data_IF_567585758747
#
_entry.id   IF_567585758747
#
_cell.length_a   1.000
_cell.length_b   1.000
_cell.length_c   1.000
_cell.angle_alpha   90.00
_cell.angle_beta   90.00
_cell.angle_gamma   90.00
#
_symmetry.space_group_name_H-M   'P 1'
#
loop_
_entity.id
_entity.type
_entity.pdbx_description
1 polymer ?
#
# COMPACT_ATOMS: atom_id res chain seq x y z
N UNK A 1 0.04 -4.15 4.96
CA UNK A 1 -0.75 -4.87 3.62
C UNK A 1 -0.17 -4.10 2.47
N UNK A 2 0.27 -4.89 1.38
CA UNK A 2 0.97 -4.24 0.32
C UNK A 2 0.36 -4.12 -1.04
N UNK A 3 -1.00 -3.21 -0.98
CA UNK A 3 -1.37 -3.31 -2.02
C UNK A 3 -0.73 -2.80 -3.53
N UNK A 4 -1.33 -3.56 -4.08
CA UNK A 4 -0.44 -3.58 -5.53
C UNK A 4 -0.55 -3.27 -6.80
N UNK A 5 -0.56 -2.78 -8.12
CA UNK A 5 -0.75 -3.23 -9.40
C UNK A 5 1.20 -3.93 -9.91
N UNK A 6 0.69 -5.15 -10.32
CA UNK A 6 1.70 -5.64 -11.43
C UNK A 6 2.56 -4.59 -12.27
N UNK A 7 3.88 -5.07 -12.50
CA UNK A 7 4.30 -4.08 -13.49
C UNK A 7 3.69 -4.38 -15.11
N UNK A 8 3.78 -3.37 -15.66
CA UNK A 8 3.10 -3.28 -17.32
C UNK A 8 3.86 -2.65 -18.11
N UNK A 9 5.03 -2.99 -18.98
CA UNK A 9 5.35 -4.12 -19.68
C UNK A 9 5.87 -4.92 -18.63
N UNK A 10 5.66 -5.93 -18.08
CA UNK A 10 6.42 -7.27 -17.52
C UNK A 10 7.08 -8.21 -18.80
N UNK A 11 7.86 -9.29 -18.06
CA UNK A 11 8.61 -9.93 -18.79
C UNK A 11 7.92 -10.98 -19.92
N UNK A 12 6.52 -10.73 -19.84
CA UNK A 12 6.15 -11.76 -20.95
C UNK A 12 4.37 -10.43 -20.71
N UNK A 13 3.73 -10.55 -20.19
CA UNK A 13 2.26 -9.58 -19.94
C UNK A 13 2.08 -9.11 -18.68
N UNK A 14 3.10 -8.54 -18.02
CA UNK A 14 2.68 -8.20 -16.47
C UNK A 14 3.72 -8.73 -15.58
N UNK A 15 4.44 -8.61 -14.63
CA UNK A 15 4.98 -9.40 -13.65
C UNK A 15 4.56 -8.36 -12.44
N UNK A 16 4.39 -8.99 -11.27
CA UNK A 16 4.67 -8.43 -9.60
C UNK A 16 5.91 -7.10 -10.04
N UNK A 17 6.88 -7.92 -10.04
CA UNK A 17 8.40 -6.78 -10.11
C UNK A 17 8.88 -6.84 -11.80
N UNK A 18 10.18 -5.93 -11.86
CA UNK A 18 11.17 -6.23 -12.86
C UNK A 18 12.20 -7.51 -12.53
N UNK A 19 12.80 -7.38 -13.48
CA UNK A 19 13.58 -7.99 -13.99
C UNK A 19 15.40 -7.77 -12.66
N UNK A 20 15.24 -6.66 -12.52
CA UNK A 20 15.93 -5.60 -11.23
C UNK A 20 15.28 -5.67 -9.80
N UNK A 21 14.27 -6.28 -9.53
CA UNK A 21 13.54 -6.32 -8.20
C UNK A 21 13.27 -4.55 -7.80
N UNK A 22 13.04 -3.89 -8.77
CA UNK A 22 13.17 -2.26 -8.73
C UNK A 22 11.67 -2.13 -7.17
N UNK A 23 10.41 -2.47 -7.90
CA UNK A 23 9.21 -2.77 -6.73
C UNK A 23 9.81 -3.46 -5.26
N UNK A 24 10.69 -4.41 -5.44
CA UNK A 24 10.62 -5.52 -4.22
C UNK A 24 11.58 -4.42 -3.21
N UNK A 25 12.61 -3.65 -3.88
CA UNK A 25 13.37 -2.45 -3.39
C UNK A 25 12.97 -1.41 -2.75
N UNK A 26 11.44 -0.48 -3.30
CA UNK A 26 10.85 0.13 -2.87
C UNK A 26 9.88 -0.08 -2.16
N UNK A 27 9.14 -1.41 -1.62
CA UNK A 27 8.45 -1.82 -0.88
C UNK A 27 9.71 -1.60 0.62
N UNK A 28 10.74 -2.55 0.45
CA UNK A 28 11.50 -2.33 1.53
C UNK A 28 11.67 -1.02 2.02
N UNK A 29 12.44 -0.29 0.94
CA UNK A 29 12.86 1.23 1.30
C UNK A 29 11.76 2.21 2.41
N UNK A 30 10.37 1.48 1.48
CA UNK A 30 8.86 2.28 2.27
C UNK A 30 8.63 1.54 3.79
N UNK A 31 9.12 0.51 4.10
CA UNK A 31 9.06 -0.59 5.22
C UNK A 31 9.86 0.22 6.30
N UNK A 32 11.13 0.20 5.72
CA UNK A 32 11.93 1.29 6.66
C UNK A 32 11.98 2.44 7.05
N UNK A 33 11.79 3.27 6.38
CA UNK A 33 10.94 4.67 6.65
C UNK A 33 10.01 4.80 7.24
N UNK A 34 9.05 3.82 7.52
CA UNK A 34 7.92 3.55 8.20
C UNK A 34 8.40 2.97 9.53
N UNK A 35 9.20 2.12 9.44
CA UNK A 35 9.70 1.58 10.74
C UNK A 35 10.69 2.40 11.39
N UNK A 36 11.55 3.32 10.47
CA UNK A 36 12.77 4.59 11.05
C UNK A 36 12.36 6.02 11.02
N UNK A 37 11.21 6.32 10.49
CA UNK A 37 10.92 7.83 11.06
C UNK A 37 10.05 7.82 12.08
N UNK A 38 10.62 7.42 12.93
CA UNK A 38 9.89 7.26 14.50
C UNK A 38 8.31 7.45 14.50
N UNK A 39 7.87 6.51 13.82
CA UNK A 39 6.51 6.35 13.49
C UNK A 39 6.30 4.70 14.32
N UNK A 40 7.01 4.53 14.83
CA UNK A 40 7.26 2.92 15.30
C UNK A 40 7.82 3.06 16.76
N UNK A 41 7.15 2.82 17.97
CA UNK A 41 7.79 3.45 19.31
C UNK A 41 9.18 2.65 19.67
N UNK A 42 9.19 1.60 19.10
CA UNK A 42 10.27 0.04 19.17
C UNK A 42 10.97 0.37 18.20
N UNK A 43 12.24 -0.13 17.88
CA UNK A 43 12.99 -0.78 17.60
C UNK A 43 13.26 -2.18 16.95
N UNK A 44 12.73 -2.82 17.78
CA UNK A 44 12.82 -4.29 18.24
C UNK A 44 11.89 -5.06 17.83
N UNK A 45 10.52 -4.35 17.53
CA UNK A 45 9.55 -4.83 17.02
C UNK A 45 9.46 -5.41 15.36
N UNK A 46 8.88 -6.67 15.37
CA UNK A 46 9.12 -7.68 13.83
C UNK A 46 7.38 -6.74 13.47
N UNK A 47 8.18 -6.38 11.40
CA UNK A 47 7.05 -5.95 11.05
C UNK A 47 6.96 -7.53 10.10
N UNK A 48 5.25 -7.48 10.25
CA UNK A 48 4.79 -8.48 8.97
C UNK A 48 4.39 -7.97 7.89
N UNK A 49 5.21 -8.43 6.92
CA UNK A 49 4.52 -7.79 5.49
C UNK A 49 3.51 -9.18 4.50
N UNK A 50 2.49 -8.56 4.71
CA UNK A 50 1.33 -8.92 3.73
C UNK A 50 1.39 -8.40 2.18
N UNK A 51 1.70 -8.85 1.46
CA UNK A 51 2.37 -8.68 -0.49
C UNK A 51 0.90 -9.47 -0.73
N UNK A 52 0.07 -8.31 -1.98
CA UNK A 52 -1.17 -9.25 -2.89
C UNK A 52 0.09 -9.75 -4.09
N UNK A 53 0.28 -10.79 -3.91
CA UNK A 53 0.86 -11.49 -4.93
C UNK A 53 -0.73 -12.22 -5.50
N UNK A 54 -1.46 -11.30 -6.26
CA UNK A 54 -2.52 -12.03 -7.29
C UNK A 54 -3.48 -12.56 -6.57
N UNK A 55 -4.10 -11.39 -5.74
CA UNK A 55 -5.32 -11.78 -4.57
C UNK A 55 -6.31 -12.71 -5.05
N UNK A 56 -6.37 -13.35 -6.30
CA UNK A 56 -7.01 -14.31 -6.08
C UNK A 56 -6.05 -16.00 -7.51
N UNK A 57 -6.14 -16.75 -6.77
CA UNK A 57 -5.53 -18.17 -7.73
C UNK A 57 -6.82 -18.16 -9.08
N UNK A 58 -6.81 -17.52 -10.20
CA UNK A 58 -7.15 -17.64 -11.06
C UNK A 58 -7.42 -18.70 -12.01
N UNK A 59 -6.32 -19.83 -11.33
CA UNK A 59 -6.47 -21.24 -12.07
C UNK A 59 -7.09 -21.82 -11.09
N UNK A 60 -8.13 -21.29 -9.85
CA UNK A 60 -8.82 -22.21 -9.24
C UNK A 60 -10.37 -22.26 -9.68
N UNK A 61 -11.51 -23.12 -9.40
CA UNK A 61 -12.48 -23.26 -10.18
C UNK A 61 -13.86 -22.31 -9.14
N UNK A 62 -13.43 -21.47 -8.11
CA UNK A 62 -14.05 -20.35 -7.94
C UNK A 62 -13.22 -19.21 -7.38
N UNK A 63 -12.69 -18.19 -8.34
CA UNK A 63 -11.84 -17.29 -7.38
C UNK A 63 -12.60 -16.46 -6.57
N UNK A 64 -13.83 -16.32 -6.76
CA UNK A 64 -14.64 -15.27 -6.31
C UNK A 64 -14.56 -15.85 -4.17
N UNK A 65 -14.27 -16.92 -4.22
CA UNK A 65 -13.85 -17.64 -2.98
C UNK A 65 -13.29 -16.51 -1.73
N UNK A 66 -11.93 -16.34 -2.72
CA UNK A 66 -11.00 -15.93 -2.09
C UNK A 66 -11.30 -14.10 -1.76
N UNK A 67 -12.21 -14.07 -2.72
CA UNK A 67 -12.19 -12.87 -2.53
C UNK A 67 -13.21 -12.36 -1.26
N UNK A 68 -13.69 -13.11 -1.06
CA UNK A 68 -14.75 -13.45 1.20
C UNK A 68 -13.53 -12.59 1.77
N UNK A 69 -12.54 -12.94 1.74
CA UNK A 69 -11.58 -13.05 2.71
C UNK A 69 -10.47 -11.95 2.89
N UNK A 70 -10.73 -11.24 1.66
CA UNK A 70 -9.94 -9.53 1.60
C UNK A 70 -9.71 -8.31 3.15
N UNK A 71 -11.03 -8.57 3.68
CA UNK A 71 -11.68 -7.68 4.07
C UNK A 71 -10.55 -8.39 5.45
N UNK A 72 -10.68 -9.29 5.73
CA UNK A 72 -10.01 -9.80 7.03
C UNK A 72 -9.01 -9.93 6.99
N UNK A 73 -7.90 -10.09 6.14
CA UNK A 73 -6.13 -9.78 5.43
C UNK A 73 -6.30 -8.25 6.14
N UNK A 74 -6.89 -7.80 5.54
CA UNK A 74 -6.70 -5.76 5.99
C UNK A 74 -7.53 -5.53 6.88
N UNK A 75 -8.12 -6.26 7.80
CA UNK A 75 -9.16 -5.96 8.80
C UNK A 75 -7.87 -6.07 9.81
N UNK A 76 -6.60 -7.30 9.72
CA UNK A 76 -5.38 -7.38 10.61
C UNK A 76 -4.45 -6.34 10.00
N UNK A 77 -4.42 -5.50 9.26
CA UNK A 77 -3.44 -5.06 8.72
C UNK A 77 -3.82 -3.25 9.53
N UNK A 78 -2.10 -2.57 10.24
CA UNK A 78 -2.31 -1.40 10.80
C UNK A 78 -2.26 -0.32 9.87
N UNK A 79 -1.72 -0.63 8.45
CA UNK A 79 -1.25 0.39 7.13
C UNK A 79 -1.61 -0.35 5.73
N UNK A 80 -1.75 0.37 4.66
CA UNK A 80 -1.49 -0.21 3.52
C UNK A 80 -0.83 0.30 3.13
N UNK A 81 0.05 -0.12 2.23
CA UNK A 81 1.04 0.48 1.55
C UNK A 81 0.90 0.21 0.34
N UNK A 82 0.80 1.36 -0.60
CA UNK A 82 0.49 1.35 -2.17
C UNK A 82 1.95 1.61 -2.66
N UNK A 83 2.91 0.92 -3.28
CA UNK A 83 4.45 1.23 -4.03
C UNK A 83 3.94 1.25 -5.48
N UNK A 84 4.42 2.69 -5.46
CA UNK A 84 4.40 3.07 -6.84
C UNK A 84 5.53 2.99 -7.72
N UNK A 85 6.32 1.78 -8.57
CA UNK A 85 6.85 2.20 -9.74
C UNK A 85 7.13 2.68 -10.97
N UNK A 86 7.60 3.85 -10.71
CA UNK A 86 7.68 4.94 -12.18
C UNK A 86 8.53 5.11 -12.93
N UNK A 87 8.79 4.12 -14.09
CA UNK A 87 9.97 4.45 -14.93
C UNK A 87 10.12 5.65 -15.65
N UNK A 88 8.93 6.07 -15.85
CA UNK A 88 9.16 7.51 -16.13
C UNK A 88 9.00 9.11 -15.19
N UNK A 89 9.40 8.43 -13.73
CA UNK A 89 9.25 9.62 -12.95
C UNK A 89 10.10 11.35 -13.09
N UNK A 90 10.98 11.15 -14.27
CA UNK A 90 12.03 12.36 -14.72
C UNK A 90 10.82 13.52 -15.32
N UNK A 91 9.65 12.54 -16.26
CA UNK A 91 9.32 13.19 -17.15
C UNK A 91 7.99 14.20 -16.59
N UNK A 92 8.27 14.40 -15.17
CA UNK A 92 6.93 15.05 -14.25
C UNK A 92 7.55 15.72 -13.20
N UNK A 93 7.62 16.71 -12.44
CA UNK A 93 7.71 17.16 -11.21
C UNK A 93 6.60 17.77 -10.11
N UNK A 94 7.09 17.05 -8.81
CA UNK A 94 5.80 17.44 -7.75
C UNK A 94 5.53 18.93 -7.83
N UNK A 95 4.53 19.53 -6.96
CA UNK A 95 4.34 21.13 -7.65
C UNK A 95 4.95 21.82 -6.29
N UNK A 96 5.37 22.62 -6.70
CA UNK A 96 5.66 23.54 -5.67
C UNK A 96 5.17 23.96 -4.72
N UNK A 97 4.32 23.82 -4.92
CA UNK A 97 2.82 24.70 -4.05
C UNK A 97 2.61 23.67 -2.82
N UNK A 98 1.89 23.82 -1.69
CA UNK A 98 1.28 23.01 -1.47
C UNK A 98 0.02 21.98 -1.71
N UNK A 99 0.68 20.81 -1.43
CA UNK A 99 -0.65 19.45 -2.55
C UNK A 99 -2.12 20.13 -1.76
N UNK A 100 -2.46 19.95 -2.58
CA UNK A 100 -4.73 20.03 -2.53
C UNK A 100 -5.11 19.40 -2.72
N UNK A 101 -4.86 17.95 -3.72
CA UNK A 101 -5.76 16.68 -3.94
C UNK A 101 -4.00 15.82 -4.39
N UNK A 102 -3.93 14.94 -3.28
CA UNK A 102 -2.64 14.26 -3.11
C UNK A 102 -3.20 13.06 -4.42
N UNK A 103 -4.40 12.83 -4.89
CA UNK A 103 -4.58 11.73 -5.83
C UNK A 103 -4.43 12.45 -7.45
N UNK A 104 -4.59 13.48 -7.27
CA UNK A 104 -4.85 14.46 -8.36
C UNK A 104 -3.74 14.47 -9.07
N UNK A 105 -3.04 15.61 -7.96
CA UNK A 105 -1.62 15.88 -8.65
C UNK A 105 -0.68 15.33 -8.13
N UNK A 106 -0.83 13.96 -7.54
CA UNK A 106 0.62 12.35 -7.90
C UNK A 106 0.10 11.97 -9.27
N UNK A 107 1.74 13.07 -10.42
CA UNK A 107 1.32 12.49 -11.68
C UNK A 107 1.95 11.10 -12.54
N UNK A 108 2.63 10.29 -11.21
CA UNK A 108 3.12 9.54 -12.02
C UNK A 108 1.61 8.67 -12.13
N UNK A 109 2.16 7.79 -13.50
CA UNK A 109 0.90 7.51 -14.56
C UNK A 109 0.81 6.00 -14.11
N UNK A 110 1.15 5.63 -13.61
CA UNK A 110 1.31 4.70 -12.71
C UNK A 110 0.34 4.04 -11.97
N UNK A 111 0.75 5.44 -10.60
CA UNK A 111 -0.46 5.51 -9.55
C UNK A 111 -2.22 6.51 -10.31
N UNK A 112 -2.14 6.82 -11.59
CA UNK A 112 -3.46 6.81 -11.96
C UNK A 112 -4.13 5.72 -12.85
N UNK A 113 -3.44 4.75 -12.84
CA UNK A 113 -4.02 3.62 -13.44
C UNK A 113 -4.61 2.83 -12.16
N UNK A 114 -3.27 2.46 -10.83
CA UNK A 114 -3.88 1.98 -9.69
C UNK A 114 -5.54 2.78 -9.54
N UNK A 115 -5.98 3.66 -9.19
CA UNK A 115 -7.03 4.52 -8.94
C UNK A 115 -8.12 3.95 -10.23
N UNK A 116 -7.60 3.64 -11.12
CA UNK A 116 -8.62 3.36 -12.41
C UNK A 116 -9.03 1.84 -11.80
N UNK A 117 -8.44 0.96 -11.04
CA UNK A 117 -9.21 -0.49 -11.01
C UNK A 117 -9.91 -0.24 -9.67
N UNK A 118 -10.83 -1.18 -10.33
CA UNK A 118 -11.87 -1.84 -9.06
C UNK A 118 -11.12 -2.34 -7.90
N UNK A 119 -10.13 -3.35 -8.42
CA UNK A 119 -9.14 -4.29 -7.28
C UNK A 119 -8.90 -3.24 -5.76
N UNK A 120 -7.85 -2.13 -6.55
CA UNK A 120 -7.44 -1.12 -6.04
C UNK A 120 -8.05 -0.79 -5.02
N UNK A 121 -9.14 0.16 -5.49
CA UNK A 121 -10.30 0.59 -4.93
C UNK A 121 -11.44 0.15 -3.99
N UNK A 122 -11.05 -1.11 -4.29
CA UNK A 122 -11.65 -2.09 -2.87
C UNK A 122 -10.64 -2.26 -1.70
N UNK A 123 -9.63 -1.97 -1.78
CA UNK A 123 -8.18 -2.18 -0.81
C UNK A 123 -8.57 -1.50 -0.03
N UNK A 124 -8.25 -0.05 -0.76
CA UNK A 124 -8.23 1.24 -0.35
C UNK A 124 -10.08 1.61 0.45
N UNK A 125 -10.94 1.48 -0.10
CA UNK A 125 -12.44 1.18 0.48
C UNK A 125 -12.14 0.13 1.55
N UNK A 126 -12.09 -0.92 1.88
CA UNK A 126 -11.64 -1.58 3.08
C UNK A 126 -10.79 -1.16 4.13
N UNK A 127 -9.77 -0.63 4.00
CA UNK A 127 -8.84 0.12 4.73
C UNK A 127 -9.48 0.88 5.40
N UNK A 128 -10.04 2.08 4.40
CA UNK A 128 -10.69 3.18 4.89
C UNK A 128 -12.29 2.80 5.76
N UNK A 129 -13.25 2.17 5.56
CA UNK A 129 -14.57 1.65 6.55
C UNK A 129 -14.20 0.42 7.52
N UNK A 130 -13.10 -0.80 7.14
CA UNK A 130 -13.45 -1.56 7.90
C UNK A 130 -12.82 -1.19 9.45
N UNK A 131 -13.74 -1.57 10.72
CA UNK A 131 -13.26 -1.46 12.00
C UNK A 131 -11.37 -1.67 12.47
N UNK A 132 -10.84 -1.58 13.17
CA UNK A 132 -9.39 -2.48 13.65
C UNK A 132 -9.53 -2.67 14.56
N UNK A 133 -9.53 -3.94 14.88
CA UNK A 133 -9.75 -4.68 15.86
C UNK A 133 -8.61 -4.44 16.66
N UNK A 134 -8.54 -4.28 18.43
CA UNK A 134 -7.85 -3.89 18.56
C UNK A 134 -7.31 -2.72 18.88
N UNK A 135 -7.67 -1.74 18.21
CA UNK A 135 -7.01 -0.19 17.91
C UNK A 135 -6.38 0.10 19.01
N UNK A 136 -6.75 0.55 20.39
CA UNK A 136 -6.14 0.74 21.11
C UNK A 136 -4.39 0.30 21.31
N UNK A 137 -4.11 -1.25 21.54
CA UNK A 137 -3.07 -1.29 21.72
C UNK A 137 -2.18 -1.69 20.64
N UNK A 138 -3.09 -1.80 19.29
CA UNK A 138 -2.34 -1.77 17.60
C UNK A 138 -1.81 -0.31 18.17
N UNK A 139 -1.92 0.60 18.44
CA UNK A 139 -2.06 2.34 18.03
C UNK A 139 -0.55 2.27 19.22
N UNK A 140 -0.53 1.60 20.17
CA UNK A 140 0.76 1.85 21.17
C UNK A 140 2.06 0.94 20.31
N UNK A 141 1.83 0.18 19.59
CA UNK A 141 3.29 0.27 18.61
C UNK A 141 3.78 1.67 17.81
N UNK A 142 3.05 2.77 17.76
CA UNK A 142 3.34 3.66 16.76
C UNK A 142 3.36 5.13 17.99
N UNK A 143 4.30 5.68 17.60
CA UNK A 143 4.75 6.99 18.98
C UNK A 143 3.55 8.05 18.65
N UNK A 144 3.44 8.91 17.38
CA UNK A 144 2.20 9.65 17.50
C UNK A 144 2.23 10.08 16.07
N UNK A 145 1.40 10.96 15.40
CA UNK A 145 1.24 11.24 14.11
C UNK A 145 0.17 10.40 12.99
N UNK A 146 -0.04 10.49 12.02
CA UNK A 146 -0.90 9.66 11.20
C UNK A 146 -1.28 8.85 11.21
N UNK A 147 -0.55 7.53 10.96
CA UNK A 147 -0.80 6.26 11.36
C UNK A 147 -1.66 6.19 13.01
N UNK A 148 -0.81 6.32 14.02
CA UNK A 148 -1.45 6.28 15.32
C UNK A 148 -2.85 6.84 15.49
N UNK A 149 -3.00 7.94 14.56
CA UNK A 149 -4.37 9.01 14.74
C UNK A 149 -5.54 7.99 13.86
N UNK A 150 -5.18 7.60 12.88
CA UNK A 150 -5.75 6.62 12.28
C UNK A 150 -6.33 5.27 12.42
N UNK A 151 -5.48 4.80 13.15
CA UNK A 151 -5.55 3.22 14.01
C UNK A 151 -6.71 3.64 15.35
N UNK A 152 -6.75 4.55 15.56
CA UNK A 152 -7.34 4.96 16.97
C UNK A 152 -8.76 5.43 16.45
N UNK A 153 -8.80 5.88 15.27
CA UNK A 153 -10.34 6.13 14.87
C UNK A 153 -10.47 4.96 13.81
N UNK A 154 -10.44 3.85 14.00
CA UNK A 154 -10.50 2.87 13.83
C UNK A 154 -10.55 2.15 12.14
N UNK A 155 -9.43 3.08 11.11
CA UNK A 155 -8.96 3.44 9.82
C UNK A 155 -7.59 2.88 9.59
N UNK A 156 -7.26 2.50 8.73
CA UNK A 156 -5.93 2.11 8.75
C UNK A 156 -5.29 3.44 7.60
N UNK A 157 -4.06 4.10 7.63
CA UNK A 157 -3.22 4.83 7.03
C UNK A 157 -3.11 4.37 5.15
N UNK A 158 -3.16 5.19 4.42
CA UNK A 158 -2.62 4.02 3.27
C UNK A 158 -1.90 5.37 2.85
N UNK A 159 -0.90 4.93 2.77
CA UNK A 159 0.76 5.05 2.38
C UNK A 159 1.03 4.80 0.92
N UNK A 160 1.25 6.18 -0.19
CA UNK A 160 1.71 6.17 -1.34
C UNK A 160 3.05 5.90 -1.08
N UNK A 161 3.64 5.33 -2.04
CA UNK A 161 5.17 5.52 -1.69
C UNK A 161 6.10 5.12 -3.07
N UNK A 162 6.28 6.06 -3.69
CA UNK A 162 6.81 6.00 -5.41
C UNK A 162 8.36 6.24 -5.61
N UNK A 163 8.57 6.03 -6.86
CA UNK A 163 10.34 6.35 -7.67
C UNK A 163 10.60 7.03 -7.07
N UNK A 164 9.98 8.37 -7.06
CA UNK A 164 10.04 10.13 -6.66
C UNK A 164 8.72 10.31 -5.66
#
# INVERSE_FOLDING_TARGET
>A
FVSHRWLSPGASDGHPDNNEGGKHALIVEAVEKIRGAKLMKAADWSVAIWVDFGCVDQDLENPAAELNELHEIIAQADVVLTPVYDPGHDDWDYPTRFWKDEYAEYLAAPFQEYWGRAWCVLEAMSAACMPVRLAAERAEAFEDGAIKTAILNGRRNHIVYGTK
#
